data_IF_156996878549
#
_entry.id   IF_156996878549
#
_cell.length_a   1.000
_cell.length_b   1.000
_cell.length_c   1.000
_cell.angle_alpha   90.00
_cell.angle_beta   90.00
_cell.angle_gamma   90.00
#
_symmetry.space_group_name_H-M   'P 1'
#
loop_
_entity.id
_entity.type
_entity.pdbx_description
1 polymer ?
#
# COMPACT_ATOMS: atom_id res chain seq x y z
N UNK A 1 -3.29 -17.06 8.53
CA UNK A 1 -3.57 -15.75 9.61
C UNK A 1 -3.99 -16.23 10.56
N UNK A 2 -3.92 -16.09 11.94
CA UNK A 2 -4.70 -16.43 12.96
C UNK A 2 -6.24 -15.64 13.01
N UNK A 3 -7.25 -15.84 14.03
CA UNK A 3 -8.54 -15.22 13.85
C UNK A 3 -8.39 -13.85 14.25
N UNK A 4 -7.32 -13.58 15.15
CA UNK A 4 -6.82 -11.92 15.80
C UNK A 4 -6.11 -11.37 14.96
N UNK A 5 -5.37 -12.49 13.73
CA UNK A 5 -4.62 -11.25 13.20
C UNK A 5 -5.55 -10.72 11.95
N UNK A 6 -6.55 -11.64 11.50
CA UNK A 6 -7.91 -11.68 10.57
C UNK A 6 -8.52 -10.30 10.88
N UNK A 7 -9.01 -10.29 12.44
CA UNK A 7 -10.22 -9.04 12.96
C UNK A 7 -9.03 -8.25 12.96
N UNK A 8 -7.82 -7.88 13.42
CA UNK A 8 -6.84 -6.57 12.85
C UNK A 8 -6.97 -5.89 11.44
N UNK A 9 -6.55 -6.84 10.51
CA UNK A 9 -7.44 -6.81 9.34
C UNK A 9 -8.10 -5.96 8.92
N UNK A 10 -9.31 -6.40 9.26
CA UNK A 10 -10.71 -5.84 9.05
C UNK A 10 -10.96 -5.08 9.75
N UNK A 11 -10.45 -4.29 10.58
CA UNK A 11 -10.46 -2.98 11.55
C UNK A 11 -9.50 -2.07 10.76
N UNK A 12 -8.44 -2.63 10.64
CA UNK A 12 -7.43 -1.41 9.36
C UNK A 12 -8.02 -1.18 8.12
N UNK A 13 -8.58 -2.32 7.42
CA UNK A 13 -9.35 -1.87 5.88
C UNK A 13 -10.46 -0.80 6.41
N UNK A 14 -10.83 -1.34 7.39
CA UNK A 14 -12.50 -0.29 6.94
C UNK A 14 -12.15 1.32 7.86
N UNK A 15 -10.71 1.46 8.55
CA UNK A 15 -10.56 2.63 8.96
C UNK A 15 -9.57 3.18 7.67
N UNK A 16 -8.90 2.43 7.07
CA UNK A 16 -8.62 2.95 5.79
C UNK A 16 -9.83 3.17 4.86
N UNK A 17 -10.41 2.42 4.56
CA UNK A 17 -11.57 2.64 3.67
C UNK A 17 -12.27 4.24 4.02
N UNK A 18 -13.18 4.62 5.14
CA UNK A 18 -13.34 5.40 5.67
C UNK A 18 -12.81 6.58 5.77
N UNK A 19 -11.38 6.82 5.84
CA UNK A 19 -10.33 7.68 5.54
C UNK A 19 -10.35 8.37 4.60
N UNK A 20 -10.82 7.56 3.40
CA UNK A 20 -10.79 7.83 2.34
C UNK A 20 -11.93 8.18 1.42
N UNK A 21 -13.30 7.64 2.16
CA UNK A 21 -14.44 7.77 1.88
C UNK A 21 -14.69 6.48 0.80
N UNK A 22 -14.33 5.57 0.53
CA UNK A 22 -14.39 4.67 0.06
C UNK A 22 -15.56 3.85 0.25
N UNK A 23 -16.41 3.38 -0.39
CA UNK A 23 -17.81 2.80 0.19
C UNK A 23 -17.70 1.14 -0.73
N UNK A 24 -17.53 0.15 0.47
CA UNK A 24 -17.47 -1.15 0.48
C UNK A 24 -18.85 -1.99 0.41
N UNK A 25 -19.25 -2.52 -0.65
CA UNK A 25 -20.39 -3.41 -0.43
C UNK A 25 -20.39 -4.47 0.33
N UNK A 26 -21.16 -4.75 1.26
CA UNK A 26 -20.72 -5.56 2.16
C UNK A 26 -20.82 -7.03 2.10
N UNK A 27 -21.40 -7.66 0.83
CA UNK A 27 -21.32 -8.66 0.16
C UNK A 27 -19.94 -8.74 -0.29
N UNK A 28 -19.25 -7.59 -0.71
CA UNK A 28 -17.96 -7.88 -1.51
C UNK A 28 -17.02 -7.31 -0.26
N UNK A 29 -17.60 -7.00 0.89
CA UNK A 29 -16.63 -6.44 2.00
C UNK A 29 -14.72 -8.05 1.85
N UNK A 30 -15.73 -9.33 2.44
CA UNK A 30 -15.06 -10.48 2.37
C UNK A 30 -14.12 -10.43 1.45
N UNK A 31 -14.19 -10.87 -0.02
CA UNK A 31 -13.45 -11.10 -0.75
C UNK A 31 -11.79 -10.13 -0.95
N UNK A 32 -12.89 -8.55 -0.82
CA UNK A 32 -11.50 -7.83 -0.90
C UNK A 32 -10.73 -8.25 0.09
N UNK A 33 -11.19 -8.55 1.69
CA UNK A 33 -10.50 -8.92 2.98
C UNK A 33 -9.25 -9.80 2.48
N UNK A 34 -9.79 -11.06 1.87
CA UNK A 34 -9.28 -11.99 1.56
C UNK A 34 -7.81 -11.70 0.14
N UNK A 35 -8.21 -11.08 -1.05
CA UNK A 35 -7.64 -10.53 -1.55
C UNK A 35 -6.02 -9.16 -1.27
N UNK A 36 -6.65 -8.14 -0.10
CA UNK A 36 -5.65 -7.77 0.41
C UNK A 36 -4.76 -8.55 1.33
N UNK A 37 -5.20 -9.50 2.15
CA UNK A 37 -4.28 -10.98 2.26
C UNK A 37 -3.37 -11.54 1.73
N UNK A 38 -3.32 -11.37 0.70
CA UNK A 38 -3.18 -12.12 -0.33
C UNK A 38 -1.89 -11.19 -0.82
N UNK A 39 -2.12 -10.44 -1.53
CA UNK A 39 -1.23 -9.12 -1.53
C UNK A 39 -0.48 -8.84 -0.14
N UNK A 40 -0.72 -8.43 1.03
CA UNK A 40 0.51 -8.43 1.81
C UNK A 40 1.22 -10.04 1.93
N UNK A 41 0.98 -11.11 1.66
CA UNK A 41 1.63 -11.86 1.35
C UNK A 41 2.84 -11.93 -0.13
N UNK A 42 2.25 -11.46 -1.03
CA UNK A 42 2.92 -11.08 -2.11
C UNK A 42 4.00 -10.54 -1.85
N UNK A 43 3.79 -9.18 -1.27
CA UNK A 43 4.47 -8.19 -0.86
C UNK A 43 5.73 -7.84 0.13
N UNK A 44 4.91 -9.07 0.95
CA UNK A 44 6.60 -9.68 1.84
C UNK A 44 7.99 -10.18 1.60
N UNK A 45 6.90 -10.95 0.34
CA UNK A 45 8.76 -11.25 -0.63
C UNK A 45 9.43 -10.23 -1.35
N UNK A 46 9.08 -9.33 -1.06
CA UNK A 46 9.66 -7.95 -1.75
C UNK A 46 10.10 -6.83 -0.62
N UNK A 47 9.97 -7.52 0.54
CA UNK A 47 10.88 -6.95 1.42
C UNK A 47 11.91 -7.53 1.98
N UNK A 48 12.88 -6.89 1.02
CA UNK A 48 14.45 -7.26 1.24
C UNK A 48 15.19 -5.80 2.13
N UNK A 49 16.33 -6.23 2.13
CA UNK A 49 17.44 -4.95 2.63
C UNK A 49 17.51 -4.24 1.52
N UNK A 50 16.94 -2.81 1.52
CA UNK A 50 17.29 -1.72 0.88
C UNK A 50 18.52 -0.71 1.61
N UNK A 51 19.66 -1.04 1.19
CA UNK A 51 20.25 0.65 1.46
C UNK A 51 20.15 1.96 1.22
N UNK A 52 20.69 3.05 1.69
CA UNK A 52 19.69 4.06 1.59
C UNK A 52 20.15 4.57 0.08
N UNK A 53 21.53 4.18 -0.74
CA UNK A 53 21.73 4.83 -2.15
C UNK A 53 20.97 3.93 -2.40
N UNK A 54 19.74 2.82 -2.75
CA UNK A 54 19.01 2.29 -3.79
C UNK A 54 17.63 3.18 -4.11
N UNK A 55 18.12 3.80 -5.00
CA UNK A 55 17.20 4.98 -5.37
C UNK A 55 15.93 4.23 -6.09
N UNK A 56 14.42 5.02 -5.60
CA UNK A 56 13.53 4.88 -6.21
C UNK A 56 13.54 4.62 -7.57
N UNK A 57 12.82 3.74 -8.23
CA UNK A 57 12.75 3.37 -10.13
C UNK A 57 12.87 5.26 -10.99
N UNK A 58 11.91 5.74 -9.95
CA UNK A 58 11.66 7.20 -10.58
C UNK A 58 11.88 8.51 -9.91
N UNK A 59 12.92 8.80 -10.33
CA UNK A 59 13.68 10.23 -9.73
C UNK A 59 13.22 11.34 -10.36
N UNK A 60 12.39 12.81 -10.04
CA UNK A 60 12.19 13.85 -10.71
C UNK A 60 13.04 14.42 -10.56
N UNK A 61 13.25 15.21 -11.74
CA UNK A 61 15.05 16.29 -12.08
C UNK A 61 14.43 17.48 -12.35
N UNK A 62 14.81 18.38 -11.81
CA UNK A 62 14.37 19.64 -12.21
C UNK A 62 15.11 19.84 -13.28
N UNK A 63 14.74 20.94 -14.44
CA UNK A 63 15.22 21.12 -15.98
C UNK A 63 15.66 22.49 -15.35
N UNK A 64 17.29 22.63 -15.67
CA UNK A 64 17.91 24.13 -15.43
C UNK A 64 17.35 24.84 -15.94
N UNK A 65 16.45 26.29 -15.32
CA UNK A 65 16.56 27.43 -15.72
C UNK A 65 17.67 28.21 -16.38
N UNK A 66 17.84 28.03 -17.77
CA UNK A 66 18.59 29.24 -18.28
C UNK A 66 19.01 30.46 -17.92
N UNK A 67 19.78 30.52 -16.87
CA UNK A 67 20.13 32.06 -16.42
C UNK A 67 20.42 32.72 -17.92
N UNK A 68 19.97 33.92 -17.96
CA UNK A 68 20.71 35.09 -18.99
C UNK A 68 21.88 34.99 -18.35
N UNK A 69 22.82 34.80 -19.43
CA UNK A 69 24.14 35.53 -19.58
C UNK A 69 24.12 36.98 -19.95
#
# INVERSE_FOLDING_TARGET
MSTEERRALEQEFDALTARIGAIVPADRKAGVIACCEEIRRMTALLRGPRSPAVEPANVYSLKPTRGRS
#
